data_IF_885091348436
#
_entry.id   IF_885091348436
#
_cell.length_a   1.000
_cell.length_b   1.000
_cell.length_c   1.000
_cell.angle_alpha   90.00
_cell.angle_beta   90.00
_cell.angle_gamma   90.00
#
_symmetry.space_group_name_H-M   'P 1'
#
loop_
_entity.id
_entity.type
_entity.pdbx_description
1 polymer ?
#
# COMPACT_ATOMS: atom_id res chain seq x y z
N UNK A 1 -10.52 16.69 -6.81
CA UNK A 1 -9.38 17.83 -7.75
C UNK A 1 -9.42 17.86 -9.04
N UNK A 2 -9.24 18.86 -9.37
CA UNK A 2 -9.13 18.44 -10.74
C UNK A 2 -7.77 19.03 -11.32
N UNK A 3 -7.35 18.31 -12.06
CA UNK A 3 -5.74 19.04 -12.74
C UNK A 3 -6.02 19.26 -14.11
N UNK A 4 -5.55 20.36 -14.34
CA UNK A 4 -5.13 21.13 -15.49
C UNK A 4 -3.84 20.54 -16.19
N UNK A 5 -3.28 19.61 -16.83
CA UNK A 5 -1.87 19.03 -17.33
C UNK A 5 -2.03 19.16 -18.49
N UNK A 6 -2.41 19.98 -19.79
CA UNK A 6 -2.15 19.80 -20.93
C UNK A 6 -0.70 19.36 -21.05
N UNK A 7 -0.44 18.81 -22.76
CA UNK A 7 0.84 18.87 -23.10
C UNK A 7 1.83 19.66 -23.47
N UNK A 8 3.12 20.14 -23.01
CA UNK A 8 3.26 21.78 -23.25
C UNK A 8 4.64 21.91 -22.90
N UNK A 9 5.28 22.04 -23.69
CA UNK A 9 6.72 22.18 -23.83
C UNK A 9 7.67 23.37 -23.08
N UNK A 10 7.86 23.03 -21.89
CA UNK A 10 9.09 24.00 -20.98
C UNK A 10 9.57 24.78 -21.98
N UNK A 11 9.23 26.34 -21.54
CA UNK A 11 10.15 27.45 -22.21
C UNK A 11 11.70 27.43 -22.36
N UNK A 12 12.15 27.36 -20.98
CA UNK A 12 13.39 27.43 -20.17
C UNK A 12 14.00 26.48 -20.57
N UNK A 13 13.95 24.92 -20.12
CA UNK A 13 14.32 23.32 -20.31
C UNK A 13 13.94 22.91 -21.61
N UNK A 14 13.29 23.07 -22.06
CA UNK A 14 12.62 22.13 -23.46
C UNK A 14 11.80 20.83 -23.31
N UNK A 15 11.82 20.64 -21.70
CA UNK A 15 11.27 19.61 -21.35
C UNK A 15 9.81 19.38 -21.88
N UNK A 16 9.40 18.51 -22.39
CA UNK A 16 7.80 18.31 -22.11
C UNK A 16 7.32 18.43 -20.64
N UNK A 17 6.22 18.86 -20.30
CA UNK A 17 5.34 19.12 -19.19
C UNK A 17 4.09 18.27 -19.29
N UNK A 18 4.00 17.00 -19.06
CA UNK A 18 2.61 16.37 -18.93
C UNK A 18 2.11 16.16 -17.43
N UNK A 19 1.20 15.09 -17.47
CA UNK A 19 0.93 14.42 -16.44
C UNK A 19 1.90 13.80 -14.89
N UNK A 20 2.72 13.65 -16.09
CA UNK A 20 3.86 12.63 -15.03
C UNK A 20 5.11 13.88 -14.61
N UNK A 21 5.31 14.94 -15.25
CA UNK A 21 5.91 16.38 -14.67
C UNK A 21 5.07 16.89 -13.57
N UNK A 22 3.98 17.03 -13.45
CA UNK A 22 2.94 17.44 -12.38
C UNK A 22 3.32 16.51 -11.27
N UNK A 23 2.97 15.50 -11.65
CA UNK A 23 2.96 14.11 -10.41
C UNK A 23 4.22 14.21 -10.11
N UNK A 24 5.69 14.21 -10.33
CA UNK A 24 7.06 14.54 -9.85
C UNK A 24 7.35 16.00 -9.03
N UNK A 25 6.40 16.84 -9.47
CA UNK A 25 6.95 18.38 -8.77
C UNK A 25 6.92 18.59 -6.90
N UNK A 26 7.90 18.79 -6.60
CA UNK A 26 7.24 19.11 -5.02
C UNK A 26 5.67 19.73 -4.39
N UNK A 27 6.32 20.87 -5.12
CA UNK A 27 4.65 22.04 -5.33
C UNK A 27 3.74 21.05 -5.47
N UNK A 28 3.59 20.57 -6.28
CA UNK A 28 2.02 19.50 -6.70
C UNK A 28 1.58 18.51 -5.98
N UNK A 29 3.02 17.93 -5.30
CA UNK A 29 2.78 16.41 -4.39
C UNK A 29 2.57 17.14 -2.64
N UNK A 30 2.59 18.86 -2.47
CA UNK A 30 2.10 19.24 -1.63
C UNK A 30 0.94 19.47 -1.50
N UNK A 31 0.46 19.92 -2.85
CA UNK A 31 -1.18 20.23 -3.33
C UNK A 31 -2.00 19.00 -3.20
N UNK A 32 -1.57 17.98 -3.82
CA UNK A 32 -2.20 16.96 -3.83
C UNK A 32 -2.02 16.18 -2.20
N UNK A 33 -0.89 16.33 -1.42
CA UNK A 33 -1.44 16.29 0.29
C UNK A 33 -2.37 16.57 0.73
N UNK A 34 -2.22 18.07 0.43
CA UNK A 34 -3.63 19.13 1.33
C UNK A 34 -4.77 18.79 0.85
N UNK A 35 -5.08 18.79 -0.35
CA UNK A 35 -6.27 17.97 -1.01
C UNK A 35 -6.53 16.62 -0.22
N UNK A 36 -5.58 15.78 -0.17
CA UNK A 36 -5.83 14.59 0.60
C UNK A 36 -6.26 14.20 2.14
N UNK A 37 -5.43 15.03 2.16
CA UNK A 37 -5.60 15.23 4.38
C UNK A 37 -6.92 16.00 4.34
N UNK A 38 -7.22 17.18 3.64
CA UNK A 38 -8.41 18.03 3.91
C UNK A 38 -9.75 17.20 3.70
N UNK A 39 -9.38 15.42 2.93
CA UNK A 39 -10.94 14.77 2.16
C UNK A 39 -10.53 13.47 2.51
N UNK A 40 -9.62 13.58 3.74
CA UNK A 40 -9.06 12.08 4.27
C UNK A 40 -10.14 11.01 4.48
N UNK A 41 -10.93 10.30 3.92
CA UNK A 41 -11.36 9.74 4.16
C UNK A 41 -10.68 7.64 4.07
N UNK A 42 -11.12 6.83 4.94
CA UNK A 42 -10.25 5.38 4.93
C UNK A 42 -11.34 5.10 3.72
N UNK A 43 -12.70 5.28 3.69
CA UNK A 43 -13.45 4.18 2.82
C UNK A 43 -13.79 4.99 1.48
N UNK A 44 -13.40 6.49 1.31
CA UNK A 44 -13.75 7.00 -0.30
C UNK A 44 -12.00 7.56 -0.41
N UNK A 45 -10.97 7.04 -0.90
CA UNK A 45 -10.30 7.88 -1.65
C UNK A 45 -10.32 9.06 -2.23
N UNK A 46 -9.89 10.22 -2.34
CA UNK A 46 -10.32 11.61 -2.39
C UNK A 46 -9.99 11.54 -4.39
N UNK A 47 -11.06 11.85 -4.66
CA UNK A 47 -11.33 11.77 -6.61
C UNK A 47 -10.42 13.01 -7.10
N UNK A 48 -9.38 12.19 -7.59
CA UNK A 48 -8.81 13.48 -8.79
C UNK A 48 -8.86 13.39 -10.47
N UNK A 49 -9.43 14.19 -11.21
CA UNK A 49 -9.19 13.70 -12.54
C UNK A 49 -8.32 14.99 -13.22
N UNK A 50 -7.86 14.25 -14.29
CA UNK A 50 -6.67 14.86 -14.93
C UNK A 50 -7.29 15.82 -16.51
N UNK A 51 -7.10 16.54 -16.81
CA UNK A 51 -7.54 17.35 -18.25
C UNK A 51 -6.15 17.48 -18.98
N UNK A 52 -6.49 16.66 -19.79
CA UNK A 52 -5.10 16.96 -20.98
C UNK A 52 -5.32 17.43 -21.82
N UNK A 53 -6.52 17.49 -22.63
CA UNK A 53 -7.18 18.46 -23.60
C UNK A 53 -8.25 18.88 -23.71
N UNK A 54 -9.03 19.60 -24.07
CA UNK A 54 -10.36 20.58 -24.40
C UNK A 54 -11.03 19.44 -24.38
N UNK A 55 -11.19 18.03 -24.93
CA UNK A 55 -12.62 17.24 -24.59
C UNK A 55 -11.97 15.75 -23.64
N UNK A 56 -10.94 16.04 -23.51
CA UNK A 56 -10.55 14.64 -22.42
C UNK A 56 -10.07 14.77 -21.68
N UNK A 57 -10.71 13.79 -20.88
CA UNK A 57 -9.86 13.69 -19.10
C UNK A 57 -10.02 12.13 -19.09
N UNK A 58 -8.98 12.61 -17.71
CA UNK A 58 -8.44 10.73 -17.01
C UNK A 58 -9.04 10.73 -15.25
N UNK A 59 -9.39 9.46 -14.66
CA UNK A 59 -9.35 9.50 -13.26
C UNK A 59 -8.12 9.48 -13.22
N UNK A 60 -7.57 10.31 -12.30
CA UNK A 60 -6.19 9.78 -11.80
C UNK A 60 -6.27 8.94 -10.50
N UNK A 61 -5.72 7.74 -10.98
CA UNK A 61 -5.38 6.66 -10.26
C UNK A 61 -4.85 6.38 -8.74
N UNK A 62 -4.56 5.92 -8.11
CA UNK A 62 -4.00 5.50 -6.83
C UNK A 62 -3.49 6.79 -6.25
N UNK A 63 -4.70 7.81 -5.33
CA UNK A 63 -4.13 8.86 -4.86
C UNK A 63 -4.01 7.93 -3.48
N UNK A 64 -2.93 7.18 -2.96
CA UNK A 64 -2.79 6.65 -1.48
C UNK A 64 -2.04 7.66 -0.66
N UNK A 65 -2.36 7.97 0.69
CA UNK A 65 -2.22 9.09 1.44
C UNK A 65 -1.19 8.22 2.09
N UNK A 66 0.00 8.28 2.42
CA UNK A 66 0.52 7.92 3.96
C UNK A 66 2.27 7.19 2.59
N UNK A 67 2.31 6.37 1.60
CA UNK A 67 3.37 6.05 0.73
C UNK A 67 4.31 7.61 1.41
N UNK A 68 5.25 6.65 2.13
CA UNK A 68 6.72 7.73 1.69
C UNK A 68 7.40 7.96 -0.07
N UNK A 69 6.98 7.37 -0.30
CA UNK A 69 7.23 7.84 -2.09
C UNK A 69 6.63 8.96 -2.62
N UNK A 70 5.54 9.36 -2.11
CA UNK A 70 4.11 10.36 -2.23
C UNK A 70 4.72 11.77 -1.52
N UNK A 71 5.66 11.25 -0.76
CA UNK A 71 6.05 12.64 0.35
C UNK A 71 6.29 13.53 -0.89
N UNK A 72 5.81 15.08 -0.57
CA UNK A 72 6.51 16.10 -0.87
C UNK A 72 7.89 16.23 -0.98
N UNK A 73 8.83 15.91 0.22
CA UNK A 73 10.15 15.89 0.10
C UNK A 73 11.20 14.71 -0.72
N UNK A 74 10.53 14.21 -1.14
CA UNK A 74 10.90 12.80 -2.53
C UNK A 74 10.56 13.61 -3.85
N UNK A 75 9.97 14.88 -3.95
CA UNK A 75 9.78 15.38 -5.44
C UNK A 75 10.59 16.34 -5.82
N UNK A 76 10.45 16.54 -7.22
CA UNK A 76 11.76 17.52 -7.97
C UNK A 76 11.51 18.76 -7.91
N UNK A 77 12.33 19.44 -7.02
CA UNK A 77 11.91 21.41 -6.79
C UNK A 77 13.17 22.18 -8.06
N UNK A 78 12.32 23.13 -8.30
CA UNK A 78 13.17 23.89 -9.41
C UNK A 78 14.41 24.87 -8.43
N UNK A 79 14.13 24.93 -7.37
CA UNK A 79 14.74 25.81 -6.32
C UNK A 79 15.16 24.58 -5.26
N UNK A 80 16.43 23.77 -4.95
CA UNK A 80 16.17 23.15 -3.73
C UNK A 80 16.37 23.64 -2.39
N UNK A 81 16.92 24.74 -1.68
CA UNK A 81 16.51 25.49 -0.87
C UNK A 81 14.46 25.19 -0.74
N UNK A 82 13.47 25.40 -1.69
CA UNK A 82 12.07 25.11 -1.48
C UNK A 82 12.00 23.47 -0.77
N UNK A 83 12.74 22.87 -0.76
CA UNK A 83 12.52 21.40 0.05
C UNK A 83 12.15 21.80 1.60
N UNK A 84 13.57 22.28 1.86
CA UNK A 84 13.08 22.71 3.93
C UNK A 84 12.55 23.47 3.64
N UNK A 85 11.89 24.82 3.43
CA UNK A 85 11.13 26.15 3.56
C UNK A 85 9.68 25.01 3.12
N UNK A 86 9.22 23.59 2.62
CA UNK A 86 8.21 23.20 2.83
C UNK A 86 7.93 22.39 4.05
N UNK A 87 9.23 22.17 4.90
CA UNK A 87 8.70 21.53 6.05
C UNK A 87 7.84 22.30 7.09
N UNK A 88 7.90 23.23 7.59
CA UNK A 88 7.20 23.95 8.33
C UNK A 88 5.58 23.84 7.86
N UNK A 89 5.06 23.91 6.22
CA UNK A 89 3.91 24.00 5.66
C UNK A 89 3.81 22.40 5.95
N UNK A 90 4.13 21.74 5.76
CA UNK A 90 3.81 20.24 5.40
C UNK A 90 3.19 19.88 6.65
N UNK A 91 4.40 20.36 8.02
CA UNK A 91 3.67 20.29 9.21
C UNK A 91 2.35 20.59 9.78
N UNK A 92 2.62 22.10 9.07
CA UNK A 92 0.89 22.65 9.54
C UNK A 92 -0.15 21.79 8.96
N UNK A 93 -0.05 22.01 7.46
CA UNK A 93 -1.18 20.48 7.15
C UNK A 93 -1.47 19.72 7.77
N UNK A 94 -0.45 18.71 8.03
CA UNK A 94 -0.78 17.47 8.39
C UNK A 94 -1.42 17.92 10.01
N UNK A 95 -1.02 18.87 10.94
CA UNK A 95 -1.55 19.10 12.31
C UNK A 95 -2.76 19.28 12.04
N UNK A 96 -3.21 20.51 11.08
CA UNK A 96 -4.30 21.03 10.39
C UNK A 96 -5.44 19.75 10.75
N UNK A 97 -5.03 18.82 9.86
CA UNK A 97 -6.10 17.54 8.99
C UNK A 97 -6.12 16.82 10.63
N UNK A 98 -5.23 16.36 11.67
CA UNK A 98 -5.33 15.86 13.00
C UNK A 98 -6.17 17.05 13.76
N UNK A 99 -6.21 18.11 13.67
CA UNK A 99 -6.89 18.56 14.42
C UNK A 99 -8.20 18.93 13.99
N UNK A 100 -8.69 19.02 13.01
CA UNK A 100 -9.59 18.45 12.15
C UNK A 100 -10.66 17.36 12.78
N UNK A 101 -9.76 16.36 12.84
CA UNK A 101 -10.53 15.11 12.58
C UNK A 101 -11.02 14.83 14.04
N UNK A 102 -9.98 15.12 15.12
CA UNK A 102 -10.22 15.46 16.41
C UNK A 102 -11.49 16.14 16.62
N UNK A 103 -12.05 17.54 16.34
CA UNK A 103 -12.73 18.45 16.36
C UNK A 103 -14.06 17.24 16.12
N UNK A 104 -14.21 16.41 14.70
CA UNK A 104 -15.06 15.80 14.31
C UNK A 104 -15.32 14.42 15.18
N UNK A 105 -14.51 14.30 15.89
CA UNK A 105 -14.80 12.67 16.44
C UNK A 105 -14.33 11.61 15.77
N UNK A 106 -13.89 12.22 14.50
CA UNK A 106 -12.94 10.81 14.11
C UNK A 106 -12.10 10.11 14.43
N UNK A 107 -12.15 9.28 15.76
CA UNK A 107 -10.91 8.71 16.18
C UNK A 107 -10.24 8.00 15.17
N UNK A 108 -10.68 7.22 14.27
CA UNK A 108 -10.49 5.87 13.06
C UNK A 108 -9.61 6.99 12.30
N UNK A 109 -9.70 7.90 11.94
CA UNK A 109 -8.95 8.78 10.64
C UNK A 109 -8.06 9.30 11.69
N UNK A 110 -8.12 9.38 12.61
CA UNK A 110 -7.43 10.45 13.10
C UNK A 110 -6.14 9.77 14.01
N UNK A 111 -6.24 7.97 14.40
CA UNK A 111 -5.58 7.41 14.41
C UNK A 111 -4.09 7.08 13.49
N UNK A 112 -4.70 7.11 12.68
CA UNK A 112 -4.28 6.93 11.29
C UNK A 112 -3.38 8.14 10.70
N UNK A 113 -3.64 8.99 10.81
CA UNK A 113 -3.10 10.28 10.48
C UNK A 113 -1.54 10.50 11.27
N UNK A 114 -1.91 10.21 12.16
CA UNK A 114 -1.08 9.65 13.75
C UNK A 114 -0.33 8.93 13.30
N UNK A 115 -0.25 7.30 12.69
CA UNK A 115 0.72 6.41 12.49
C UNK A 115 1.45 7.11 10.94
N UNK A 116 0.59 7.73 10.47
CA UNK A 116 1.40 8.36 9.00
C UNK A 116 2.33 9.27 8.83
N UNK A 117 2.17 10.41 10.33
CA UNK A 117 2.73 11.39 10.54
C UNK A 117 4.15 11.74 9.98
N UNK A 118 5.03 10.38 10.67
CA UNK A 118 6.42 10.55 10.26
C UNK A 118 7.11 10.35 8.54
N UNK A 119 5.93 9.33 7.86
CA UNK A 119 6.27 8.88 6.49
C UNK A 119 5.89 10.18 5.25
N UNK A 120 4.92 11.31 6.13
CA UNK A 120 4.72 12.64 5.62
C UNK A 120 6.37 13.13 5.01
N UNK A 121 7.17 13.06 5.99
CA UNK A 121 8.28 13.75 6.13
C UNK A 121 9.35 13.15 5.08
N UNK A 122 9.43 11.78 4.35
CA UNK A 122 10.08 11.52 3.84
C UNK A 122 10.92 12.00 2.62
N UNK A 123 12.18 11.84 2.69
CA UNK A 123 12.82 12.93 1.84
C UNK A 123 13.70 14.27 2.65
N UNK A 124 13.05 14.35 4.06
CA UNK A 124 13.20 15.60 4.16
C UNK A 124 14.52 15.57 5.28
N UNK A 125 14.93 16.14 6.18
CA UNK A 125 16.38 15.91 7.30
C UNK A 125 15.60 15.28 8.82
N UNK A 126 14.18 15.52 8.76
CA UNK A 126 13.70 15.35 9.65
C UNK A 126 13.10 13.91 9.92
N UNK A 127 13.29 13.36 8.41
CA UNK A 127 12.53 11.76 8.30
C UNK A 127 13.02 10.58 8.76
N UNK A 128 13.13 9.63 9.93
CA UNK A 128 13.48 8.56 10.42
C UNK A 128 13.04 7.81 9.41
N UNK A 129 13.98 6.95 8.70
CA UNK A 129 13.52 6.04 8.07
C UNK A 129 12.30 4.44 9.08
N UNK A 130 12.59 4.75 10.30
CA UNK A 130 12.32 3.98 11.23
C UNK A 130 11.51 4.70 12.60
N UNK A 131 10.49 4.76 12.88
CA UNK A 131 9.92 5.05 13.91
C UNK A 131 10.67 4.67 15.51
N UNK A 132 10.61 5.37 15.88
CA UNK A 132 11.36 5.67 17.33
C UNK A 132 11.02 4.85 18.00
N UNK A 133 11.51 3.66 19.26
CA UNK A 133 11.06 2.44 20.00
C UNK A 133 10.23 3.82 20.96
N UNK A 134 9.00 3.20 21.16
CA UNK A 134 8.19 3.83 22.31
C UNK A 134 8.81 3.57 23.72
N UNK A 135 8.35 4.76 24.44
CA UNK A 135 9.64 4.52 25.87
C UNK A 135 8.65 3.18 26.66
N UNK A 136 7.27 3.48 26.49
CA UNK A 136 6.39 2.31 27.31
C UNK A 136 5.37 1.62 26.44
N UNK A 137 4.63 0.68 26.62
CA UNK A 137 3.21 0.15 26.02
C UNK A 137 2.61 1.35 26.85
N UNK A 138 2.39 1.65 27.91
CA UNK A 138 1.34 2.73 28.12
C UNK A 138 1.59 4.13 27.16
N UNK A 139 2.82 4.39 27.32
CA UNK A 139 3.30 5.90 26.14
C UNK A 139 2.81 5.65 24.90
N UNK A 140 2.87 4.52 24.49
CA UNK A 140 2.16 3.62 22.87
C UNK A 140 1.09 3.93 22.90
N UNK A 141 0.01 3.27 23.55
CA UNK A 141 -1.14 3.61 23.72
C UNK A 141 -2.23 4.80 24.11
N UNK A 142 -1.13 5.69 25.04
CA UNK A 142 -1.59 6.79 24.95
C UNK A 142 -1.51 7.86 23.73
N UNK A 143 -0.72 7.31 23.10
CA UNK A 143 -0.44 8.15 21.41
C UNK A 143 -1.47 8.10 21.29
N UNK A 144 -2.27 6.68 20.40
CA UNK A 144 -3.17 6.72 20.06
C UNK A 144 -4.56 6.64 20.51
N UNK A 145 -4.84 7.15 22.00
CA UNK A 145 -5.64 6.61 22.29
C UNK A 145 -6.50 5.60 22.38
N UNK A 146 -5.20 4.40 22.85
CA UNK A 146 -5.79 2.77 23.00
C UNK A 146 -5.78 3.00 24.99
N UNK A 147 -7.08 1.86 25.59
CA UNK A 147 -6.89 2.04 27.10
C UNK A 147 -6.13 0.86 27.56
N UNK A 148 -6.08 -0.05 26.09
CA UNK A 148 -5.48 -1.79 26.95
C UNK A 148 -4.79 -1.73 25.18
N UNK A 149 -4.14 -3.19 25.52
CA UNK A 149 -3.24 -3.87 24.01
C UNK A 149 -4.48 -4.88 23.56
N UNK A 150 -5.66 -5.35 24.49
CA UNK A 150 -6.45 -5.96 23.71
C UNK A 150 -7.48 -5.05 23.59
N UNK A 151 -7.98 -3.69 23.35
CA UNK A 151 -8.84 -3.00 22.90
C UNK A 151 -8.62 -2.65 21.62
N UNK A 152 -9.88 -3.31 20.73
CA UNK A 152 -10.81 -3.12 20.12
C UNK A 152 -11.55 -1.87 19.15
N UNK A 153 -10.71 -0.83 18.44
CA UNK A 153 -11.13 0.24 17.95
C UNK A 153 -12.20 0.71 16.82
N UNK A 154 -12.71 1.40 16.12
CA UNK A 154 -13.06 1.62 15.15
C UNK A 154 -12.76 0.56 14.06
N UNK A 155 -13.87 0.08 13.44
CA UNK A 155 -13.63 -1.12 12.61
C UNK A 155 -12.54 -2.21 13.08
N UNK A 156 -12.61 -2.63 14.61
CA UNK A 156 -11.94 -3.73 14.89
C UNK A 156 -10.25 -3.18 14.82
N UNK A 157 -9.30 -2.21 14.30
CA UNK A 157 -8.33 -2.05 14.94
C UNK A 157 -7.47 -1.88 15.97
N UNK A 158 -6.67 -2.58 16.30
CA UNK A 158 -5.77 -2.92 17.11
C UNK A 158 -4.77 -1.63 16.87
N UNK A 159 -3.92 -1.69 18.16
CA UNK A 159 -2.72 -0.58 18.59
C UNK A 159 -1.87 -1.50 17.85
N UNK A 160 -1.50 -2.82 17.69
CA UNK A 160 -0.51 -4.06 16.64
C UNK A 160 -0.94 -3.74 15.50
N UNK A 161 -2.38 -3.27 14.66
CA UNK A 161 -2.39 -2.71 13.16
C UNK A 161 -1.74 -1.21 12.84
N UNK A 162 -2.21 -0.02 13.96
CA UNK A 162 -1.21 1.31 13.64
C UNK A 162 0.12 0.48 14.48
N UNK A 163 0.77 0.03 15.23
CA UNK A 163 2.30 -0.38 14.94
C UNK A 163 3.01 -0.62 14.06
N UNK A 164 2.25 -1.90 13.15
CA UNK A 164 2.74 -2.08 11.67
C UNK A 164 2.42 -1.45 10.66
N UNK A 165 1.21 -0.21 10.52
CA UNK A 165 1.32 0.85 9.99
C UNK A 165 2.24 1.64 9.96
N UNK A 166 2.57 2.11 11.19
CA UNK A 166 4.10 2.96 11.11
C UNK A 166 5.28 2.52 11.08
N UNK A 167 5.54 1.38 10.83
CA UNK A 167 6.77 0.90 10.46
C UNK A 167 7.35 0.56 11.55
N UNK A 168 7.00 0.52 13.04
CA UNK A 168 7.79 0.76 14.44
C UNK A 168 7.78 -0.89 15.17
N UNK A 169 8.71 -1.71 14.49
CA UNK A 169 8.94 -3.09 14.85
C UNK A 169 9.58 -2.90 16.61
N UNK A 170 10.07 -1.70 17.08
CA UNK A 170 10.00 -1.63 18.76
C UNK A 170 8.57 -2.15 19.09
N UNK A 171 8.12 -1.08 18.88
CA UNK A 171 6.46 -1.13 19.13
C UNK A 171 5.68 -2.34 19.23
N UNK A 172 5.81 -3.07 17.41
CA UNK A 172 5.19 -4.36 17.36
C UNK A 172 5.64 -5.54 18.49
N UNK A 173 7.13 -5.52 18.74
CA UNK A 173 7.53 -6.28 19.58
C UNK A 173 7.17 -6.54 21.02
N UNK A 174 7.02 -4.92 21.73
CA UNK A 174 6.68 -4.43 22.61
C UNK A 174 5.20 -4.52 23.13
N UNK A 175 4.30 -4.57 22.11
CA UNK A 175 2.84 -4.94 22.31
C UNK A 175 2.85 -6.43 22.64
N UNK A 176 3.04 -6.60 21.40
CA UNK A 176 2.94 -8.80 21.60
C UNK A 176 3.88 -8.88 22.79
N UNK A 177 4.26 -8.67 23.54
CA UNK A 177 5.44 -9.45 24.90
C UNK A 177 4.15 -8.68 25.78
N UNK A 178 3.58 -7.93 25.81
CA UNK A 178 2.57 -7.28 26.47
C UNK A 178 0.88 -7.98 26.27
N UNK A 179 0.72 -8.85 25.69
CA UNK A 179 0.03 -9.58 25.32
C UNK A 179 -0.90 -9.34 23.78
N UNK A 180 -0.83 -8.33 23.23
CA UNK A 180 -1.45 -8.25 21.80
C UNK A 180 -1.59 -9.32 21.36
N UNK A 181 -2.85 -9.93 20.29
CA UNK A 181 -3.13 -10.72 19.39
C UNK A 181 -2.04 -10.37 18.73
N UNK A 182 -1.51 -11.52 17.66
CA UNK A 182 -0.27 -11.02 16.82
C UNK A 182 -0.86 -10.96 15.28
N UNK A 183 -2.12 -11.80 15.12
CA UNK A 183 -3.47 -11.96 13.77
C UNK A 183 -4.51 -11.43 14.68
N UNK A 184 -4.98 -10.37 15.01
CA UNK A 184 -5.72 -9.94 15.04
C UNK A 184 -6.41 -9.48 13.84
N UNK A 185 -8.02 -9.39 13.52
CA UNK A 185 -8.41 -8.84 12.47
C UNK A 185 -9.53 -7.85 12.56
N UNK A 186 -9.12 -6.46 11.72
CA UNK A 186 -10.31 -6.01 11.63
C UNK A 186 -11.55 -5.73 11.15
N UNK A 187 -12.18 -5.47 10.99
CA UNK A 187 -13.46 -4.78 10.28
C UNK A 187 -13.33 -4.44 8.77
N UNK A 188 -12.47 -3.49 8.59
CA UNK A 188 -12.02 -2.28 7.81
C UNK A 188 -12.02 -2.71 6.26
N UNK A 189 -13.22 -2.51 5.55
CA UNK A 189 -13.39 -2.81 4.19
C UNK A 189 -12.47 -1.97 3.33
N UNK A 190 -10.99 -2.75 2.83
CA UNK A 190 -9.99 -2.10 2.04
C UNK A 190 -9.32 -3.00 1.44
N UNK A 191 -8.96 -2.87 0.14
CA UNK A 191 -10.20 -2.61 -0.76
C UNK A 191 -11.12 -3.32 -1.27
N UNK A 192 -11.64 -4.37 -0.60
CA UNK A 192 -12.10 -5.32 -0.45
C UNK A 192 -13.64 -5.96 0.15
N UNK A 193 -13.14 -5.95 1.58
CA UNK A 193 -13.37 -6.05 2.86
C UNK A 193 -12.99 -6.10 3.77
N UNK A 194 -13.59 -6.29 5.18
CA UNK A 194 -12.46 -6.53 6.66
C UNK A 194 -11.54 -7.93 6.87
N UNK A 195 -10.96 -7.72 7.85
CA UNK A 195 -10.33 -8.87 8.10
C UNK A 195 -8.71 -8.78 8.46
N UNK A 196 -8.68 -7.76 7.55
CA UNK A 196 -6.96 -7.54 7.42
C UNK A 196 -6.28 -7.76 8.99
N UNK A 197 -5.19 -8.22 8.79
CA UNK A 197 -3.91 -8.11 10.03
C UNK A 197 -3.25 -7.60 10.16
N UNK A 198 -2.47 -6.96 11.56
CA UNK A 198 -1.15 -6.33 11.36
C UNK A 198 -0.01 -7.18 10.10
N UNK A 199 -0.24 -7.76 9.81
CA UNK A 199 1.08 -8.41 8.83
C UNK A 199 0.64 -7.91 7.48
N UNK A 200 -0.24 -7.90 7.37
CA UNK A 200 -1.28 -7.39 5.88
C UNK A 200 -1.02 -5.62 5.98
N UNK A 201 -1.35 -5.17 6.84
CA UNK A 201 -1.21 -3.78 7.02
C UNK A 201 0.28 -2.90 6.49
N UNK A 202 1.51 -4.13 6.88
CA UNK A 202 2.88 -4.08 7.02
C UNK A 202 3.23 -4.17 5.74
N UNK A 203 2.77 -5.40 4.92
CA UNK A 203 3.24 -5.95 3.53
C UNK A 203 2.53 -4.44 2.63
N UNK A 204 1.12 -4.33 2.43
CA UNK A 204 0.56 -3.55 1.82
C UNK A 204 1.18 -2.32 1.64
N UNK A 205 1.73 -1.37 3.00
CA UNK A 205 2.42 -0.17 3.05
C UNK A 205 4.20 -0.55 2.80
N UNK A 206 4.50 -1.30 2.47
CA UNK A 206 6.26 -1.70 2.91
C UNK A 206 6.80 -1.66 3.56
N UNK A 207 6.22 -1.37 4.60
CA UNK A 207 7.04 -1.81 6.56
C UNK A 207 7.30 -2.79 6.50
N UNK A 208 8.52 -2.99 5.74
CA UNK A 208 9.49 -3.99 5.89
C UNK A 208 9.70 -4.56 7.52
N UNK A 209 10.71 -3.47 8.55
CA UNK A 209 10.55 -3.68 9.65
C UNK A 209 9.89 -4.37 10.62
N UNK A 210 8.27 -3.59 10.22
CA UNK A 210 7.56 -4.21 11.13
C UNK A 210 6.60 -5.90 10.54
N UNK A 211 6.93 -5.75 9.05
CA UNK A 211 6.35 -6.84 8.98
C UNK A 211 7.44 -8.16 9.23
N UNK A 212 8.52 -8.16 8.98
CA UNK A 212 9.72 -8.86 9.41
C UNK A 212 9.51 -9.56 11.55
N UNK A 213 9.62 -7.76 12.53
CA UNK A 213 8.67 -8.41 13.79
C UNK A 213 7.72 -9.03 13.90
N UNK A 214 6.78 -8.85 13.43
CA UNK A 214 5.67 -9.55 13.24
C UNK A 214 5.70 -11.16 12.91
N UNK A 215 6.02 -11.46 11.55
CA UNK A 215 6.84 -12.82 11.26
C UNK A 215 7.85 -13.32 12.25
N UNK A 216 8.66 -12.66 12.73
CA UNK A 216 9.64 -13.03 14.27
C UNK A 216 8.86 -14.26 15.32
N UNK A 217 7.50 -12.98 15.31
CA UNK A 217 6.60 -13.09 16.55
C UNK A 217 5.57 -14.14 15.88
N UNK A 218 5.34 -15.08 15.01
CA UNK A 218 4.59 -16.05 14.26
C UNK A 218 3.34 -15.47 13.96
N UNK A 219 3.49 -14.73 13.52
CA UNK A 219 2.31 -13.56 12.33
C UNK A 219 2.19 -15.17 11.41
N UNK A 220 1.14 -15.49 11.49
CA UNK A 220 0.64 -15.85 9.98
C UNK A 220 1.03 -15.42 8.38
N UNK A 221 1.98 -15.83 8.13
CA UNK A 221 2.56 -15.38 6.77
C UNK A 221 1.20 -15.84 5.95
N UNK A 222 0.56 -16.66 5.93
CA UNK A 222 -0.78 -17.18 5.41
C UNK A 222 -1.94 -17.01 5.31
N UNK A 223 -1.84 -15.73 6.65
CA UNK A 223 -3.43 -15.80 6.98
C UNK A 223 -4.25 -14.41 5.75
N UNK A 224 -5.09 -15.64 5.86
CA UNK A 224 -6.33 -14.94 4.44
C UNK A 224 -7.32 -14.40 5.53
N UNK A 225 -7.94 -12.99 5.21
CA UNK A 225 -9.64 -12.97 5.61
C UNK A 225 -10.04 -13.51 4.37
N UNK A 226 -11.30 -14.18 4.86
CA UNK A 226 -12.52 -14.93 3.90
C UNK A 226 -13.21 -13.59 3.08
N UNK A 227 -13.00 -12.33 3.87
CA UNK A 227 -13.39 -11.11 3.15
C UNK A 227 -12.50 -10.26 2.50
N UNK A 228 -11.27 -10.79 2.62
CA UNK A 228 -10.20 -9.22 2.14
C UNK A 228 -9.69 -10.12 1.28
N UNK A 229 -8.81 -9.08 0.24
CA UNK A 229 -7.53 -10.11 -0.66
C UNK A 229 -6.42 -10.42 0.26
N UNK A 230 -6.00 -11.15 0.11
CA UNK A 230 -4.72 -11.86 0.31
C UNK A 230 -3.43 -10.67 0.58
N UNK A 231 -2.83 -10.62 1.42
CA UNK A 231 -1.64 -9.12 1.45
C UNK A 231 -0.51 -10.05 0.68
N UNK A 232 -0.64 -11.15 0.11
CA UNK A 232 0.38 -11.91 -0.90
C UNK A 232 0.21 -11.04 -2.08
N UNK A 233 -1.42 -11.22 -2.41
CA UNK A 233 -1.88 -10.91 -3.86
C UNK A 233 -2.16 -9.68 -4.18
N UNK A 234 -2.05 -8.61 -3.30
CA UNK A 234 -1.90 -7.40 -3.47
C UNK A 234 -0.27 -7.25 -3.82
N UNK A 235 0.33 -7.63 -2.81
CA UNK A 235 1.59 -7.60 -2.89
C UNK A 235 2.35 -7.60 -4.45
N UNK A 236 1.83 -8.85 -4.69
CA UNK A 236 2.82 -9.37 -6.23
C UNK A 236 1.53 -8.76 -7.55
N UNK A 237 0.59 -8.47 -6.88
CA UNK A 237 -0.19 -7.80 -8.28
C UNK A 237 -0.40 -6.25 -8.36
N UNK A 238 0.91 -5.52 -8.30
CA UNK A 238 1.33 -4.30 -8.12
C UNK A 238 0.74 -3.31 -7.33
N UNK A 239 -0.23 -3.51 -6.53
CA UNK A 239 -0.75 -2.64 -5.43
C UNK A 239 0.34 -2.16 -4.30
N UNK A 240 1.02 -2.65 -3.77
CA UNK A 240 2.67 -2.11 -3.56
C UNK A 240 3.44 -1.30 -3.96
N UNK A 241 4.38 -0.69 -3.51
CA UNK A 241 5.31 -0.51 -4.14
C UNK A 241 6.73 -1.38 -4.78
N UNK A 242 6.94 -1.15 -6.04
CA UNK A 242 8.04 -2.01 -6.85
C UNK A 242 9.22 -2.71 -5.72
N UNK A 243 9.70 -1.58 -5.13
CA UNK A 243 11.01 -2.15 -4.49
C UNK A 243 11.09 -2.79 -3.24
N UNK A 244 9.85 -2.39 -2.72
CA UNK A 244 9.64 -2.42 -1.18
C UNK A 244 9.02 -4.40 -1.54
N UNK A 245 7.72 -4.20 -2.56
CA UNK A 245 7.20 -5.82 -3.23
C UNK A 245 8.27 -6.79 -3.22
N UNK A 246 9.35 -6.48 -3.52
CA UNK A 246 10.68 -7.61 -3.52
C UNK A 246 11.13 -7.98 -2.35
N UNK A 247 11.33 -7.08 -1.40
CA UNK A 247 11.73 -7.13 -0.59
C UNK A 247 10.88 -7.88 0.74
N UNK A 248 9.32 -7.38 1.02
CA UNK A 248 8.10 -8.53 1.75
C UNK A 248 8.09 -9.40 0.91
N UNK A 249 8.46 -9.84 -0.06
CA UNK A 249 7.72 -11.21 -0.80
C UNK A 249 8.98 -12.28 -0.55
N UNK A 250 10.43 -11.98 -0.58
CA UNK A 250 11.86 -12.50 -0.23
C UNK A 250 11.62 -12.68 1.36
N UNK A 251 10.89 -11.72 1.65
CA UNK A 251 10.74 -12.15 3.52
C UNK A 251 9.69 -12.99 3.45
N UNK A 252 8.51 -13.14 3.20
CA UNK A 252 7.41 -14.02 3.38
C UNK A 252 7.56 -15.40 2.72
N UNK A 253 8.46 -15.50 1.90
CA UNK A 253 9.07 -16.76 1.36
C UNK A 253 10.04 -17.48 2.18
N UNK A 254 10.92 -16.44 2.70
CA UNK A 254 12.06 -16.92 4.17
C UNK A 254 10.56 -17.43 5.34
N UNK A 255 9.49 -17.14 5.28
CA UNK A 255 8.49 -17.46 6.49
C UNK A 255 7.72 -18.62 6.24
N UNK A 256 8.48 -19.11 5.16
CA UNK A 256 7.31 -20.08 4.62
C UNK A 256 5.29 -19.69 4.02
N UNK A 257 5.94 -18.69 3.38
CA UNK A 257 4.86 -18.35 2.03
C UNK A 257 4.40 -19.59 1.29
N UNK A 258 3.25 -19.97 1.19
CA UNK A 258 2.54 -20.88 0.33
C UNK A 258 2.04 -19.82 -1.09
N UNK A 259 3.26 -20.46 -2.09
CA UNK A 259 3.43 -20.22 -3.44
C UNK A 259 2.04 -20.74 -4.50
N UNK A 260 1.99 -22.31 -4.22
CA UNK A 260 0.21 -22.46 -4.87
C UNK A 260 -1.06 -22.09 -4.30
N UNK A 261 -1.05 -21.50 -2.79
CA UNK A 261 -2.07 -21.23 -2.73
C UNK A 261 -3.15 -20.26 -3.38
N UNK A 262 -4.25 -20.91 -4.01
CA UNK A 262 -5.68 -19.91 -4.54
C UNK A 262 -6.42 -19.94 -3.42
N UNK A 263 -6.71 -18.34 -3.77
CA UNK A 263 -7.49 -17.47 -2.55
C UNK A 263 -8.63 -16.92 -3.51
N UNK A 264 -9.90 -17.52 -2.84
CA UNK A 264 -11.14 -16.71 -3.29
C UNK A 264 -11.78 -16.16 -2.19
N UNK A 265 -12.16 -14.96 -2.31
CA UNK A 265 -12.48 -13.98 -1.19
C UNK A 265 -14.21 -13.88 -2.16
N UNK A 266 -15.03 -13.26 -0.93
CA UNK A 266 -16.69 -12.84 -1.96
C UNK A 266 -16.52 -11.47 -2.48
N UNK A 267 -16.91 -11.77 -3.68
CA UNK A 267 -17.10 -10.63 -4.79
C UNK A 267 -18.78 -10.12 -4.96
N UNK A 268 -19.40 -9.33 -4.23
CA UNK A 268 -20.28 -8.89 -4.50
C UNK A 268 -20.34 -7.89 -6.11
N UNK A 269 -20.58 -8.42 -6.62
CA UNK A 269 -20.24 -7.70 -8.50
C UNK A 269 -21.29 -6.74 -8.05
N UNK A 270 -20.37 -5.22 -8.19
CA UNK A 270 -20.71 -3.85 -7.86
C UNK A 270 -20.27 -2.99 -6.98
N UNK A 271 -19.47 -3.42 -6.41
CA UNK A 271 -18.70 -2.71 -5.40
C UNK A 271 -16.95 -2.33 -4.87
N UNK A 272 -16.31 -3.56 -6.07
CA UNK A 272 -14.94 -3.31 -6.34
C UNK A 272 -14.73 -2.78 -7.48
N UNK A 273 -13.52 -2.12 -6.93
CA UNK A 273 -12.42 -1.49 -8.29
C UNK A 273 -12.32 -2.94 -9.17
N UNK A 274 -12.64 -2.64 -10.26
CA UNK A 274 -12.20 -3.68 -11.37
C UNK A 274 -11.29 -3.87 -11.81
N UNK A 275 -9.94 -3.65 -10.79
CA UNK A 275 -8.57 -4.00 -11.10
C UNK A 275 -8.55 -4.96 -10.39
N UNK A 276 -8.98 -4.98 -8.77
CA UNK A 276 -8.55 -6.28 -7.81
C UNK A 276 -9.48 -7.24 -7.87
N UNK A 277 -11.00 -7.43 -8.67
CA UNK A 277 -11.69 -8.41 -9.02
C UNK A 277 -10.87 -9.24 -10.17
N UNK A 278 -10.19 -9.07 -10.91
CA UNK A 278 -9.31 -9.75 -11.45
C UNK A 278 -8.21 -10.71 -10.56
N UNK A 279 -7.82 -10.37 -9.02
CA UNK A 279 -7.45 -11.05 -8.58
C UNK A 279 -7.61 -12.03 -8.40
N UNK A 280 -9.23 -12.19 -7.85
CA UNK A 280 -10.29 -13.34 -7.45
C UNK A 280 -10.07 -14.69 -7.85
N UNK A 281 -9.39 -15.74 -7.15
CA UNK A 281 -9.52 -17.04 -7.49
C UNK A 281 -7.65 -17.35 -8.04
N UNK A 282 -6.59 -16.38 -8.22
CA UNK A 282 -5.62 -16.19 -8.14
C UNK A 282 -4.50 -16.85 -7.64
N UNK A 283 -3.50 -17.71 -8.02
CA UNK A 283 -2.37 -17.98 -7.62
C UNK A 283 -1.40 -16.56 -7.44
N UNK A 284 -0.66 -16.65 -6.66
CA UNK A 284 0.16 -16.04 -6.26
C UNK A 284 1.49 -15.80 -7.67
N UNK A 285 1.63 -16.69 -8.85
CA UNK A 285 2.16 -16.75 -9.58
C UNK A 285 0.91 -16.03 -10.97
N UNK A 286 -0.28 -15.77 -10.47
CA UNK A 286 -0.93 -15.41 -11.51
C UNK A 286 -1.29 -14.03 -11.47
N UNK A 287 -1.22 -13.54 -10.21
CA UNK A 287 -1.73 -12.29 -9.39
C UNK A 287 -0.46 -11.63 -10.12
N UNK A 288 1.14 -12.10 -9.68
CA UNK A 288 2.38 -11.53 -10.51
C UNK A 288 2.31 -10.99 -11.87
N UNK A 289 1.79 -11.81 -12.54
CA UNK A 289 1.40 -11.52 -13.89
C UNK A 289 0.23 -11.01 -14.57
N UNK A 290 -0.54 -10.39 -14.07
CA UNK A 290 -1.35 -9.68 -13.87
C UNK A 290 -1.12 -8.10 -14.26
N UNK A 291 -0.05 -8.08 -12.67
CA UNK A 291 0.12 -6.50 -12.50
C UNK A 291 1.41 -6.55 -11.84
N UNK A 292 2.13 -7.70 -11.67
CA UNK A 292 3.49 -7.73 -10.66
C UNK A 292 5.09 -7.24 -12.09
N UNK A 293 5.81 -7.11 -11.53
CA UNK A 293 6.85 -7.30 -12.30
C UNK A 293 7.87 -8.42 -12.53
N UNK A 294 8.47 -8.23 -13.74
CA UNK A 294 9.75 -9.55 -14.16
C UNK A 294 10.70 -10.19 -13.00
N UNK A 295 10.65 -9.50 -12.08
CA UNK A 295 11.73 -9.71 -11.05
C UNK A 295 10.80 -10.46 -10.33
N UNK A 296 9.40 -10.00 -9.84
CA UNK A 296 8.71 -10.83 -8.94
C UNK A 296 7.92 -12.09 -9.11
N UNK A 297 7.82 -12.62 -10.48
CA UNK A 297 7.91 -13.49 -11.33
C UNK A 297 8.79 -14.47 -11.73
N UNK A 298 9.63 -14.19 -11.22
CA UNK A 298 11.19 -14.43 -11.31
C UNK A 298 11.20 -15.23 -10.17
N UNK A 299 11.20 -14.38 -9.01
CA UNK A 299 11.09 -14.68 -7.51
C UNK A 299 10.16 -15.85 -6.90
N UNK A 300 9.09 -15.86 -7.46
CA UNK A 300 8.19 -17.07 -7.47
C UNK A 300 8.19 -18.28 -8.27
N UNK A 301 8.97 -18.20 -9.11
CA UNK A 301 9.53 -19.09 -10.29
C UNK A 301 10.22 -19.97 -9.09
N UNK A 302 11.32 -18.94 -8.75
CA UNK A 302 12.90 -19.60 -8.10
C UNK A 302 12.40 -20.17 -6.89
N UNK A 303 11.04 -19.52 -6.28
CA UNK A 303 10.44 -20.35 -5.20
C UNK A 303 9.38 -21.79 -5.58
N UNK A 304 9.18 -22.16 -6.42
CA UNK A 304 8.74 -23.21 -7.35
C UNK A 304 7.31 -23.36 -7.26
N UNK A 305 6.77 -21.54 -7.58
CA UNK A 305 5.30 -21.47 -8.07
C UNK A 305 5.01 -22.11 -9.60
N UNK A 306 3.88 -22.79 -9.70
CA UNK A 306 4.03 -23.77 -10.58
C UNK A 306 3.16 -23.31 -11.40
N UNK A 307 3.92 -22.94 -12.99
CA UNK A 307 3.02 -21.75 -14.24
C UNK A 307 1.90 -22.40 -14.62
N UNK A 308 1.57 -23.66 -14.36
CA UNK A 308 0.74 -24.84 -15.12
C UNK A 308 -0.58 -24.71 -14.26
N UNK A 309 -0.86 -24.42 -13.25
CA UNK A 309 -1.21 -24.25 -12.30
C UNK A 309 -2.65 -23.48 -12.18
N UNK A 310 -3.72 -24.05 -12.45
CA UNK A 310 -5.19 -23.56 -13.10
C UNK A 310 -5.59 -22.72 -12.08
N UNK A 311 -5.87 -21.68 -12.28
CA UNK A 311 -6.54 -20.64 -11.43
C UNK A 311 -8.03 -20.13 -11.85
N UNK A 312 -8.93 -19.76 -11.51
CA UNK A 312 -9.80 -19.27 -12.06
C UNK A 312 -10.08 -17.58 -12.04
N UNK A 313 -10.41 -17.26 -13.44
CA UNK A 313 -10.62 -15.84 -13.18
C UNK A 313 -12.23 -14.97 -13.39
N UNK A 314 -12.28 -13.97 -13.00
CA UNK A 314 -12.86 -13.06 -13.33
C UNK A 314 -13.57 -13.52 -14.88
N UNK A 315 -15.11 -13.72 -14.63
CA UNK A 315 -15.75 -13.72 -16.24
C UNK A 315 -15.78 -15.28 -15.93
N UNK A 316 -14.91 -16.06 -15.92
CA UNK A 316 -15.18 -17.73 -15.72
C UNK A 316 -14.61 -18.18 -16.41
N UNK A 317 -14.05 -19.99 -15.85
CA UNK A 317 -13.17 -20.64 -16.96
C UNK A 317 -11.87 -20.67 -16.25
N UNK A 318 -10.47 -21.22 -16.12
CA UNK A 318 -9.75 -21.74 -15.77
C UNK A 318 -8.67 -21.36 -16.58
N UNK A 319 -7.52 -21.00 -16.51
CA UNK A 319 -6.34 -20.04 -17.02
C UNK A 319 -4.95 -20.98 -16.21
N UNK A 320 -3.69 -21.05 -16.95
CA UNK A 320 -2.63 -21.05 -16.22
C UNK A 320 -2.06 -19.58 -16.24
N UNK A 321 -0.77 -19.48 -15.34
CA UNK A 321 0.17 -18.41 -15.87
C UNK A 321 0.49 -18.15 -16.82
N UNK A 322 0.69 -19.05 -18.00
CA UNK A 322 1.68 -18.82 -19.26
C UNK A 322 0.46 -18.20 -19.97
N UNK A 323 -1.25 -18.65 -20.22
CA UNK A 323 -2.08 -17.80 -20.83
C UNK A 323 -2.75 -16.63 -20.52
N UNK A 324 -2.32 -16.25 -19.15
CA UNK A 324 -2.57 -15.19 -18.86
C UNK A 324 -1.54 -13.96 -19.47
N UNK A 325 -0.36 -14.29 -19.21
CA UNK A 325 0.82 -13.64 -20.13
C UNK A 325 0.83 -13.30 -21.59
N UNK A 326 0.23 -14.19 -21.93
CA UNK A 326 -0.25 -14.31 -23.49
C UNK A 326 -1.47 -13.56 -23.80
N UNK A 327 -2.49 -13.08 -22.90
CA UNK A 327 -3.68 -12.68 -23.23
C UNK A 327 -3.84 -11.00 -22.75
N UNK A 328 -2.86 -11.02 -21.74
CA UNK A 328 -2.32 -9.73 -21.10
C UNK A 328 -1.20 -8.75 -22.41
N UNK A 329 -0.73 -9.84 -23.09
CA UNK A 329 0.51 -9.50 -23.77
C UNK A 329 1.72 -9.33 -23.59
N UNK A 330 2.26 -10.13 -22.32
CA UNK A 330 3.81 -9.93 -21.21
C UNK A 330 4.74 -10.16 -22.18
N UNK A 331 5.42 -9.73 -23.01
CA UNK A 331 6.35 -10.66 -23.27
C UNK A 331 7.97 -11.17 -22.59
N UNK A 332 7.95 -9.82 -21.69
CA UNK A 332 9.07 -9.98 -20.78
C UNK A 332 8.42 -10.92 -19.86
N UNK A 333 6.99 -11.67 -19.29
CA UNK A 333 6.79 -12.35 -18.66
C UNK A 333 7.17 -13.76 -19.13
N UNK A 334 6.28 -13.99 -20.76
CA UNK A 334 6.51 -15.53 -21.25
C UNK A 334 7.64 -15.77 -21.46
N UNK A 335 8.99 -15.02 -22.01
CA UNK A 335 10.42 -15.35 -21.74
C UNK A 335 10.79 -16.13 -20.48
N UNK A 336 10.10 -16.06 -19.41
CA UNK A 336 10.41 -16.10 -17.77
C UNK A 336 10.02 -17.80 -17.94
N UNK A 337 8.44 -17.68 -18.48
CA UNK A 337 7.63 -18.99 -18.70
C UNK A 337 7.48 -19.82 -19.43
N UNK A 338 7.78 -19.75 -20.60
CA UNK A 338 8.10 -20.78 -21.94
C UNK A 338 8.85 -21.71 -21.11
N UNK A 339 9.96 -21.57 -20.83
CA UNK A 339 11.65 -22.28 -20.78
C UNK A 339 10.48 -23.34 -19.10
N UNK A 340 9.78 -23.09 -18.35
CA UNK A 340 9.25 -23.86 -17.12
C UNK A 340 8.13 -25.04 -17.55
N UNK A 341 8.02 -25.15 -18.90
CA UNK A 341 6.95 -25.70 -19.09
C UNK A 341 6.91 -26.72 -20.26
N UNK A 342 6.96 -28.31 -19.46
CA UNK A 342 7.21 -29.44 -20.17
C UNK A 342 6.88 -29.16 -21.76
N UNK A 343 7.21 -29.52 -22.48
CA UNK A 343 7.47 -29.60 -23.79
C UNK A 343 6.66 -31.11 -24.77
#
# INVERSE_FOLDING_TARGET
MIILSPQVVHRTTGKLCDEQSWRSRGWCRLERLAFCLSRFSVMEPPRAYVVDAPSGYSRLANITIGSSKHSVFNGEFTYEADRERLVPVVRKVVQCACAAREKQEDLSSWRKLVALKNSFFSGSDEWESVAAAPPSVSAYLSKFAFTSVSERGTHQMTCLHYAAFENNAAAVRMLIEAGAEVDARDTEAFPSGGGCTPLWFAVLHGCIEAAEALLQLRADVNCSASASVPAPLLLVGGYAPVAEAERCLALMLGYGLDVHSTQCWDINEGQYESSVARLHGSTLLGAAVYGGTAALVKMLLEAHADPLCLQEVAGGGRRTALDIARDEGRPDILALLVPQVPT
#
